data_IF_059553542943
#
_entry.id   IF_059553542943
#
_cell.length_a   1.000
_cell.length_b   1.000
_cell.length_c   1.000
_cell.angle_alpha   90.00
_cell.angle_beta   90.00
_cell.angle_gamma   90.00
#
_symmetry.space_group_name_H-M   'P 1'
#
loop_
_entity.id
_entity.type
_entity.pdbx_description
1 polymer ?
#
# COMPACT_ATOMS: atom_id res chain seq x y z
N UNK A 1 -14.76 14.60 -19.35
CA UNK A 1 -13.28 15.69 -18.74
C UNK A 1 -12.88 14.44 -17.17
N UNK A 2 -12.02 13.49 -17.82
CA UNK A 2 -11.91 12.23 -16.40
C UNK A 2 -10.24 12.77 -16.17
N UNK A 3 -10.65 13.71 -14.98
CA UNK A 3 -9.31 13.61 -14.00
C UNK A 3 -9.16 12.21 -13.73
N UNK A 4 -7.84 11.86 -14.35
CA UNK A 4 -7.29 10.51 -14.03
C UNK A 4 -5.89 10.39 -13.63
N UNK A 5 -5.08 11.57 -13.65
CA UNK A 5 -3.42 11.30 -13.53
C UNK A 5 -2.92 11.69 -12.78
N UNK A 6 -3.50 12.25 -11.77
CA UNK A 6 -3.02 13.17 -10.07
C UNK A 6 -3.13 12.29 -8.99
N UNK A 7 -3.58 11.32 -9.19
CA UNK A 7 -4.10 10.59 -7.57
C UNK A 7 -3.28 9.32 -7.40
N UNK A 8 -2.35 9.07 -8.25
CA UNK A 8 -1.45 7.56 -8.54
C UNK A 8 -0.62 7.33 -6.98
N UNK A 9 -1.35 7.40 -6.19
CA UNK A 9 -0.33 6.71 -4.68
C UNK A 9 0.71 6.06 -4.93
N UNK A 10 1.81 5.90 -3.91
CA UNK A 10 2.77 5.00 -3.68
C UNK A 10 2.57 3.65 -5.21
N UNK A 11 3.10 4.08 -6.14
CA UNK A 11 3.53 3.21 -7.38
C UNK A 11 3.97 2.05 -7.18
N UNK A 12 5.37 2.17 -6.55
CA UNK A 12 6.25 0.91 -6.14
C UNK A 12 7.05 0.82 -4.68
N UNK A 13 7.18 -0.11 -4.39
CA UNK A 13 8.21 0.00 -3.11
C UNK A 13 9.28 -1.15 -3.34
N UNK A 14 10.01 -1.32 -2.10
CA UNK A 14 11.14 -2.38 -2.29
C UNK A 14 11.06 -3.47 -1.45
N UNK A 15 11.11 -4.71 -1.95
CA UNK A 15 10.16 -5.91 -1.38
C UNK A 15 12.00 -6.08 -0.39
N UNK A 16 11.78 -7.22 0.22
CA UNK A 16 12.97 -7.98 1.74
C UNK A 16 14.29 -8.04 0.59
N UNK A 17 14.26 -8.08 -0.83
CA UNK A 17 15.81 -8.62 -1.36
C UNK A 17 15.90 -6.98 -2.07
N UNK A 18 15.08 -6.07 -1.51
CA UNK A 18 15.74 -4.47 -2.06
C UNK A 18 15.42 -4.40 -3.50
N UNK A 19 14.54 -4.83 -4.01
CA UNK A 19 14.05 -5.21 -5.57
C UNK A 19 13.22 -3.98 -5.55
N UNK A 20 12.75 -3.25 -6.29
CA UNK A 20 11.77 -2.29 -7.02
C UNK A 20 10.92 -3.50 -7.70
N UNK A 21 9.27 -3.19 -6.86
CA UNK A 21 8.34 -4.18 -7.09
C UNK A 21 7.33 -2.97 -8.02
N UNK A 22 7.18 -3.49 -9.00
CA UNK A 22 5.93 -2.73 -9.77
C UNK A 22 4.69 -3.23 -10.07
N UNK A 23 3.29 -2.55 -10.28
CA UNK A 23 2.25 -3.19 -10.21
C UNK A 23 2.21 -4.12 -10.89
N UNK A 24 1.78 -4.67 -11.13
CA UNK A 24 1.64 -6.15 -12.18
C UNK A 24 2.47 -7.07 -11.89
N UNK A 25 3.61 -7.06 -10.58
CA UNK A 25 4.19 -8.05 -10.29
C UNK A 25 3.74 -8.86 -9.52
N UNK A 26 4.35 -10.42 -9.57
CA UNK A 26 4.18 -11.20 -8.40
C UNK A 26 4.56 -10.71 -7.07
N UNK A 27 3.85 -10.94 -6.08
CA UNK A 27 4.14 -10.80 -4.32
C UNK A 27 3.43 -11.70 -3.51
N UNK A 28 4.77 -12.27 -2.73
CA UNK A 28 4.34 -12.72 -1.35
C UNK A 28 3.76 -11.91 -0.66
N UNK A 29 2.84 -12.30 -0.06
CA UNK A 29 1.77 -11.43 0.55
C UNK A 29 1.62 -11.74 2.04
N UNK A 30 1.23 -11.10 3.51
CA UNK A 30 1.08 -12.59 4.55
C UNK A 30 -0.53 -12.25 4.59
N UNK A 31 -1.17 -13.42 5.32
CA UNK A 31 -2.18 -13.58 5.51
C UNK A 31 -2.47 -14.36 6.87
N UNK A 32 -3.89 -14.15 7.40
CA UNK A 32 -4.12 -15.05 8.35
C UNK A 32 -3.87 -16.85 8.34
N UNK A 33 -4.05 -16.91 7.28
CA UNK A 33 -3.65 -18.58 7.04
C UNK A 33 -2.01 -19.21 6.05
N UNK A 34 -1.17 -17.90 6.36
CA UNK A 34 0.27 -17.95 5.93
C UNK A 34 0.55 -17.24 4.64
N UNK A 35 1.48 -17.30 4.16
CA UNK A 35 1.97 -16.32 2.98
C UNK A 35 1.75 -17.32 1.97
N UNK A 36 1.48 -16.37 0.76
CA UNK A 36 0.63 -16.40 -0.79
C UNK A 36 1.70 -15.41 -1.47
N UNK A 37 1.50 -16.35 -2.92
CA UNK A 37 1.66 -15.02 -3.98
C UNK A 37 0.62 -14.56 -4.31
N UNK A 38 0.65 -13.32 -4.88
CA UNK A 38 -0.97 -12.32 -6.00
C UNK A 38 0.11 -11.43 -6.60
N UNK A 39 -0.65 -11.06 -7.47
CA UNK A 39 -0.46 -10.51 -8.34
C UNK A 39 -1.00 -8.61 -7.74
N UNK A 40 0.04 -7.62 -7.58
CA UNK A 40 -0.39 -6.45 -7.20
C UNK A 40 -1.23 -5.94 -8.23
N UNK A 41 -2.78 -5.44 -8.05
CA UNK A 41 -3.26 -4.68 -8.74
C UNK A 41 -4.39 -5.26 -9.26
N UNK A 42 -5.98 -4.65 -9.00
CA UNK A 42 -6.97 -5.36 -9.91
C UNK A 42 -7.82 -4.89 -11.21
N UNK A 43 -7.35 -5.79 -12.07
CA UNK A 43 -7.84 -5.06 -13.28
C UNK A 43 -9.26 -4.56 -13.81
N UNK A 44 -9.58 -3.93 -13.75
CA UNK A 44 -11.22 -3.37 -13.90
C UNK A 44 -11.46 -3.76 -15.80
N UNK A 45 -12.40 -4.61 -15.66
CA UNK A 45 -12.62 -5.87 -17.26
C UNK A 45 -13.30 -4.59 -18.24
N UNK A 46 -14.12 -3.59 -17.67
CA UNK A 46 -14.39 -2.36 -18.45
C UNK A 46 -14.04 -1.45 -19.32
N UNK A 47 -13.06 -1.23 -18.66
CA UNK A 47 -12.07 0.53 -18.99
C UNK A 47 -10.10 -0.58 -18.97
N UNK A 48 -9.90 -1.23 -18.60
CA UNK A 48 -8.38 -1.62 -18.45
C UNK A 48 -7.49 -1.00 -17.71
N UNK A 49 -8.07 -0.56 -17.04
CA UNK A 49 -7.46 0.71 -15.80
C UNK A 49 -7.20 -0.60 -14.54
N UNK A 50 -6.08 -0.56 -13.83
CA UNK A 50 -5.77 -1.21 -12.75
C UNK A 50 -5.45 -0.22 -11.46
N UNK A 51 -6.81 -0.87 -10.79
CA UNK A 51 -6.69 -0.38 -9.34
C UNK A 51 -5.40 -1.39 -8.44
N UNK A 52 -4.59 -0.44 -7.72
CA UNK A 52 -2.97 -0.55 -7.15
C UNK A 52 -3.71 -0.41 -6.28
N UNK A 53 -4.17 0.44 -5.47
CA UNK A 53 -4.25 1.18 -4.24
C UNK A 53 -6.36 1.42 -3.66
N UNK A 54 -6.22 1.17 -2.42
CA UNK A 54 -7.55 1.38 -1.54
C UNK A 54 -7.47 2.86 -0.43
N UNK A 55 -8.90 3.30 -0.61
CA UNK A 55 -8.59 4.38 0.55
C UNK A 55 -8.56 3.56 1.93
N UNK A 56 -8.41 3.89 3.01
CA UNK A 56 -8.71 3.31 4.12
C UNK A 56 -9.86 3.42 5.00
N UNK A 57 -10.21 4.72 4.48
CA UNK A 57 -11.17 5.66 4.91
C UNK A 57 -12.72 4.55 4.54
N UNK A 58 -12.49 4.16 3.37
CA UNK A 58 -13.66 3.86 2.23
C UNK A 58 -13.96 2.03 2.50
N UNK A 59 -12.64 1.82 2.47
CA UNK A 59 -12.38 0.32 2.09
C UNK A 59 -13.20 -0.60 2.67
N UNK A 60 -13.84 -0.54 3.83
CA UNK A 60 -15.08 -1.59 4.51
C UNK A 60 -15.81 -0.98 4.02
N UNK A 61 -16.72 0.02 3.05
CA UNK A 61 -18.17 0.39 3.10
C UNK A 61 -18.02 0.09 1.46
N UNK A 62 -17.24 0.32 1.04
CA UNK A 62 -17.44 0.18 -0.85
C UNK A 62 -17.62 -1.27 -1.30
N UNK A 63 -18.81 -1.77 -2.00
CA UNK A 63 -19.04 -3.01 -2.49
C UNK A 63 -17.97 -3.81 -3.23
N UNK A 64 -17.02 -3.63 -3.86
CA UNK A 64 -16.08 -3.76 -4.74
C UNK A 64 -15.17 -4.06 -3.58
N UNK A 65 -14.56 -3.82 -2.63
CA UNK A 65 -13.98 -4.31 -1.64
C UNK A 65 -14.69 -5.76 -0.54
N UNK A 66 -15.90 -5.62 -0.41
CA UNK A 66 -16.51 -6.28 0.40
C UNK A 66 -16.03 -7.59 0.81
N UNK A 67 -15.58 -8.65 -0.19
CA UNK A 67 -15.45 -9.75 -0.84
C UNK A 67 -13.99 -10.20 -0.28
N UNK A 68 -12.82 -8.83 -0.55
CA UNK A 68 -11.58 -9.32 -0.42
C UNK A 68 -11.07 -9.24 1.31
N UNK A 69 -10.03 -10.01 1.72
CA UNK A 69 -9.57 -10.11 2.41
C UNK A 69 -8.66 -9.38 3.05
N UNK A 70 -8.15 -9.34 4.20
CA UNK A 70 -6.99 -8.84 5.02
C UNK A 70 -5.69 -9.42 4.71
N UNK A 71 -4.68 -8.82 4.31
CA UNK A 71 -3.38 -9.25 4.12
C UNK A 71 -2.04 -7.89 4.43
N UNK A 72 -1.01 -8.74 4.80
CA UNK A 72 -0.31 -7.60 5.00
C UNK A 72 1.08 -7.90 3.71
N UNK A 73 1.69 -6.55 3.65
CA UNK A 73 2.92 -6.49 2.14
C UNK A 73 4.12 -6.37 2.97
N UNK A 74 5.10 -6.53 3.55
CA UNK A 74 6.42 -6.94 3.87
C UNK A 74 6.84 -5.81 2.74
N UNK A 75 8.05 -4.79 3.37
CA UNK A 75 8.53 -4.12 2.37
C UNK A 75 9.94 -3.30 3.35
N UNK A 76 11.02 -2.99 2.18
CA UNK A 76 11.60 -2.37 3.07
C UNK A 76 11.32 -0.78 3.18
N UNK A 77 11.01 -0.21 2.03
CA UNK A 77 10.44 0.99 1.79
C UNK A 77 9.77 1.11 0.97
N UNK A 78 9.41 2.14 0.24
CA UNK A 78 7.71 2.88 -0.70
C UNK A 78 8.34 3.92 -0.98
N UNK A 79 8.20 3.89 -2.63
CA UNK A 79 8.17 5.21 -3.44
C UNK A 79 7.23 5.85 -3.93
N UNK A 80 7.68 7.64 -3.32
CA UNK A 80 6.32 8.28 -4.01
C UNK A 80 7.33 9.54 -4.72
N UNK A 81 6.46 10.17 -5.37
CA UNK A 81 6.89 11.51 -6.56
C UNK A 81 6.18 12.29 -6.09
N UNK A 82 7.14 13.76 -6.08
CA UNK A 82 6.46 14.82 -5.92
C UNK A 82 5.48 15.15 -7.26
N UNK A 83 5.49 16.65 -7.31
CA UNK A 83 5.15 17.28 -8.46
C UNK A 83 5.64 18.09 -8.93
N UNK A 84 7.27 17.56 -8.97
CA UNK A 84 7.98 18.22 -9.97
C UNK A 84 8.67 16.36 -10.31
N UNK A 85 7.52 15.39 -10.30
CA UNK A 85 8.06 14.04 -10.54
C UNK A 85 9.45 14.10 -10.04
N UNK A 86 9.97 14.36 -8.89
CA UNK A 86 11.42 13.84 -8.34
C UNK A 86 11.11 12.60 -7.36
N UNK A 87 11.46 11.50 -7.47
CA UNK A 87 11.40 10.59 -6.69
C UNK A 87 12.30 10.18 -4.95
N UNK A 88 10.99 9.72 -4.84
CA UNK A 88 11.60 9.88 -3.03
C UNK A 88 11.66 8.51 -2.49
N UNK A 89 12.34 7.85 -1.30
CA UNK A 89 12.21 7.07 -1.02
C UNK A 89 11.80 7.01 0.29
N UNK A 90 10.44 6.12 1.11
CA UNK A 90 10.16 6.51 2.30
C UNK A 90 10.51 5.00 3.39
N UNK A 91 11.38 5.15 4.22
CA UNK A 91 11.85 4.24 4.44
C UNK A 91 11.60 4.62 6.72
N UNK A 92 11.62 3.25 7.30
CA UNK A 92 11.98 3.59 8.99
C UNK A 92 13.32 4.01 9.44
N UNK A 93 13.54 5.21 10.11
CA UNK A 93 15.01 5.51 10.50
C UNK A 93 16.07 4.67 10.49
N UNK A 94 15.48 3.25 11.16
CA UNK A 94 16.55 2.24 11.23
C UNK A 94 16.42 0.96 10.18
N UNK A 95 15.85 1.33 8.91
CA UNK A 95 15.54 0.73 8.20
C UNK A 95 14.73 -1.12 8.21
N UNK A 96 14.48 -1.46 9.25
CA UNK A 96 13.69 -2.09 9.58
C UNK A 96 12.33 -2.59 8.63
N UNK A 97 11.58 -3.70 8.53
CA UNK A 97 10.43 -3.95 7.50
C UNK A 97 9.52 -2.76 8.18
N UNK A 98 8.53 -2.11 6.96
CA UNK A 98 7.47 -1.97 7.19
C UNK A 98 6.81 -3.06 6.46
N UNK A 99 5.39 -3.20 7.28
CA UNK A 99 4.52 -3.42 7.25
C UNK A 99 3.17 -2.52 6.46
N UNK A 100 3.00 -2.87 4.86
CA UNK A 100 1.99 -2.25 4.52
C UNK A 100 0.23 -2.85 4.71
N UNK A 101 -0.78 -2.37 4.82
CA UNK A 101 -1.98 -2.87 5.43
C UNK A 101 -2.42 -3.27 3.50
N UNK A 102 -2.81 -4.18 3.15
CA UNK A 102 -3.64 -4.75 1.86
C UNK A 102 -4.53 -5.54 2.13
N UNK A 103 -5.55 -5.53 0.79
CA UNK A 103 -6.57 -6.68 0.66
C UNK A 103 -6.43 -7.30 -0.32
N UNK A 104 -6.54 -8.61 -0.26
CA UNK A 104 -6.83 -9.54 -1.64
C UNK A 104 -8.00 -10.72 -1.76
N UNK A 105 -8.10 -10.85 -3.51
CA UNK A 105 -9.55 -11.42 -3.77
C UNK A 105 -8.64 -12.40 -4.73
N UNK A 106 -9.17 -13.52 -4.86
CA UNK A 106 -8.83 -14.43 -6.48
C UNK A 106 -6.99 -14.65 -5.80
N UNK A 107 -6.19 -13.93 -7.44
CA UNK A 107 -4.97 -14.04 -7.62
C UNK A 107 -4.24 -12.72 -7.20
N UNK A 108 -5.38 -11.87 -6.63
CA UNK A 108 -5.02 -10.35 -6.65
C UNK A 108 -4.66 -9.77 -5.83
N UNK A 109 -4.20 -8.51 -4.83
CA UNK A 109 -4.27 -7.72 -4.06
C UNK A 109 -3.89 -6.25 -4.42
N UNK A 110 -4.51 -5.41 -3.40
CA UNK A 110 -4.49 -4.08 -3.31
C UNK A 110 -3.43 -3.28 -2.26
N UNK A 111 -2.68 -2.00 -2.14
CA UNK A 111 -2.39 -1.79 -0.98
C UNK A 111 -3.19 -0.70 -0.25
N UNK A 112 -3.37 -0.70 0.81
CA UNK A 112 -4.27 0.26 0.80
C UNK A 112 -3.33 1.70 1.70
N UNK A 113 -4.23 2.61 1.56
CA UNK A 113 -3.62 3.92 1.74
C UNK A 113 -4.48 5.63 2.99
N UNK A 114 -3.95 5.76 3.22
CA UNK A 114 -4.35 6.67 4.45
C UNK A 114 -3.69 8.40 3.74
N UNK A 115 -4.49 9.40 4.35
CA UNK A 115 -4.07 10.57 4.52
C UNK A 115 -2.62 10.87 4.83
N UNK A 116 -1.90 11.57 4.47
CA UNK A 116 0.03 11.38 4.43
C UNK A 116 0.02 12.36 5.72
N UNK A 117 1.01 12.00 6.62
CA UNK A 117 1.25 12.96 7.72
C UNK A 117 1.85 14.89 7.25
N UNK A 118 1.58 15.53 7.76
CA UNK A 118 1.45 16.79 7.34
C UNK A 118 2.97 17.37 6.54
N UNK A 119 4.01 16.35 7.63
CA UNK A 119 5.07 16.87 6.91
C UNK A 119 5.72 16.27 5.56
N UNK A 120 4.31 15.06 5.24
CA UNK A 120 4.78 14.47 3.74
C UNK A 120 4.28 14.92 2.79
N UNK A 121 2.96 15.90 3.30
CA UNK A 121 2.69 16.36 1.81
C UNK A 121 2.71 17.33 0.87
N UNK A 122 4.15 17.97 1.39
CA UNK A 122 4.44 18.33 -0.16
C UNK A 122 5.08 17.45 -0.79
N UNK A 123 5.39 16.20 -0.57
CA UNK A 123 5.44 15.11 -1.55
C UNK A 123 4.44 14.67 -2.17
N UNK A 124 3.33 14.02 -1.38
CA UNK A 124 2.51 13.43 -1.78
C UNK A 124 1.06 13.55 -0.44
N UNK A 125 -0.07 13.73 -1.21
CA UNK A 125 -0.94 14.10 0.01
C UNK A 125 -1.38 12.38 0.51
N UNK A 126 -0.95 11.56 0.00
CA UNK A 126 -1.46 9.80 0.89
C UNK A 126 0.11 9.35 0.76
N UNK A 127 -0.08 8.22 1.21
CA UNK A 127 0.85 7.20 1.94
C UNK A 127 -0.18 5.66 1.92
N UNK A 128 1.15 4.80 2.11
CA UNK A 128 0.23 3.66 2.28
C UNK A 128 -0.28 3.58 3.80
N UNK A 129 -0.92 2.77 4.04
CA UNK A 129 -1.35 2.39 5.67
C UNK A 129 -0.03 1.24 5.84
N UNK A 130 0.83 1.49 6.71
CA UNK A 130 1.96 1.03 7.31
C UNK A 130 1.61 0.66 8.83
N UNK A 131 1.29 -0.16 9.18
CA UNK A 131 0.35 -1.10 10.30
C UNK A 131 1.81 -1.86 11.43
N UNK A 132 1.68 -1.62 12.83
CA UNK A 132 2.87 -1.45 13.65
C UNK A 132 2.55 -3.06 14.02
N UNK A 133 3.47 -3.80 14.29
CA UNK A 133 3.39 -5.63 14.26
C UNK A 133 2.59 -5.87 15.36
N UNK A 134 2.07 -4.83 16.25
CA UNK A 134 0.95 -5.63 17.32
C UNK A 134 -0.02 -5.12 16.94
N UNK A 135 -0.34 -4.44 16.22
CA UNK A 135 -2.14 -4.14 14.88
C UNK A 135 -2.18 -5.20 14.22
N UNK A 136 -1.23 -6.06 13.92
CA UNK A 136 -1.31 -6.61 12.18
C UNK A 136 -2.52 -8.13 12.73
N UNK A 137 -2.51 -8.87 13.98
CA UNK A 137 -3.56 -9.51 14.28
C UNK A 137 -4.97 -8.94 14.36
N UNK A 138 -5.28 -7.61 14.36
CA UNK A 138 -5.89 -6.86 14.35
C UNK A 138 -6.79 -6.12 13.24
N UNK A 139 -5.67 -6.14 11.99
CA UNK A 139 -5.57 -6.17 10.70
C UNK A 139 -6.26 -7.29 10.03
N UNK A 140 -5.65 -8.57 10.76
CA UNK A 140 -5.91 -9.43 9.65
C UNK A 140 -7.12 -10.41 10.12
N UNK A 141 -7.75 -10.13 11.28
CA UNK A 141 -9.00 -10.82 11.78
C UNK A 141 -9.99 -10.15 11.59
N UNK A 142 -9.97 -8.80 11.79
CA UNK A 142 -11.20 -7.77 11.79
C UNK A 142 -11.08 -6.95 10.79
N UNK A 143 -10.16 -6.68 10.15
CA UNK A 143 -9.96 -5.62 8.71
C UNK A 143 -10.12 -4.22 9.54
N UNK A 144 -10.20 -4.18 10.83
CA UNK A 144 -9.62 -3.31 11.75
C UNK A 144 -8.20 -2.35 11.52
N UNK A 145 -8.54 -1.14 11.27
CA UNK A 145 -7.04 -0.07 10.89
C UNK A 145 -6.80 0.91 12.42
N UNK A 146 -6.07 0.82 12.80
CA UNK A 146 -5.85 1.00 14.46
C UNK A 146 -4.76 2.89 13.84
N UNK A 147 -5.60 3.85 13.52
CA UNK A 147 -4.72 4.89 13.64
C UNK A 147 -3.15 5.28 14.50
N UNK A 148 -2.20 4.71 14.38
CA UNK A 148 -0.67 4.81 14.86
C UNK A 148 0.19 5.42 13.73
N UNK A 149 0.91 6.60 14.40
CA UNK A 149 1.71 7.57 13.79
C UNK A 149 3.02 6.48 14.29
N UNK A 150 3.49 6.25 13.11
CA UNK A 150 5.07 5.72 12.78
C UNK A 150 5.74 6.62 12.43
N UNK A 151 7.48 6.32 13.16
CA UNK A 151 7.95 7.62 12.70
C UNK A 151 8.40 6.53 11.07
N UNK A 152 8.77 7.89 9.90
CA UNK A 152 9.49 7.78 8.65
C UNK A 152 10.70 8.96 8.51
N UNK A 153 11.31 8.74 7.47
CA UNK A 153 12.56 9.34 6.88
C UNK A 153 11.87 8.91 5.01
N UNK A 154 12.25 10.07 4.80
CA UNK A 154 12.47 10.00 3.28
C UNK A 154 13.95 10.63 2.88
N UNK A 155 14.52 10.08 1.24
CA UNK A 155 15.70 10.60 0.90
C UNK A 155 15.06 10.35 -0.63
N UNK A 156 15.83 11.61 -1.08
CA UNK A 156 16.00 11.58 -2.70
C UNK A 156 16.24 10.06 -3.12
N UNK A 157 15.52 9.77 -4.29
CA UNK A 157 16.25 7.87 -4.91
C UNK A 157 16.43 8.12 -6.17
#
# INVERSE_FOLDING_TARGET
MVRGKEDAMCGRFLNLEEREIFPSDLVEIETIQGTMDKIWGVVNKYNNTTLINARGETVNELPMFRNMKPCIIPAIGYFEWDKEKKKYLFTKPDRSIIHMAGVYRDDRFVIITKEAYQQFVPIHQRMPYIISIEDIPAWLQDKRLLNRQEEYIYKRA
#
